data_IF_280141136037
#
_entry.id   IF_280141136037
#
_cell.length_a   1.000
_cell.length_b   1.000
_cell.length_c   1.000
_cell.angle_alpha   90.00
_cell.angle_beta   90.00
_cell.angle_gamma   90.00
#
_symmetry.space_group_name_H-M   'P 1'
#
loop_
_entity.id
_entity.type
_entity.pdbx_description
1 polymer ?
#
# COMPACT_ATOMS: atom_id res chain seq x y z
N UNK A 1 -10.01 -2.78 36.18
CA UNK A 1 -8.81 -1.70 36.20
C UNK A 1 -9.63 -0.61 35.85
N UNK A 2 -9.74 0.18 36.89
CA UNK A 2 -10.58 1.52 36.48
C UNK A 2 -9.85 2.80 35.96
N UNK A 3 -10.64 2.53 34.86
CA UNK A 3 -9.82 3.84 33.81
C UNK A 3 -10.17 5.47 34.37
N UNK A 4 -8.96 5.81 35.01
CA UNK A 4 -8.90 6.90 35.50
C UNK A 4 -9.05 7.92 34.66
N UNK A 5 -9.82 9.35 34.41
CA UNK A 5 -10.35 10.54 33.90
C UNK A 5 -8.80 10.37 32.42
N UNK A 6 -8.97 10.33 31.07
CA UNK A 6 -7.56 10.87 30.44
C UNK A 6 -7.44 12.19 30.97
N UNK A 7 -5.95 12.64 31.06
CA UNK A 7 -5.55 13.98 31.49
C UNK A 7 -5.75 15.27 30.16
N UNK A 8 -6.98 16.17 31.02
CA UNK A 8 -7.59 17.24 30.02
C UNK A 8 -6.17 17.48 28.85
N UNK A 9 -6.42 17.60 27.51
CA UNK A 9 -5.68 18.26 26.90
C UNK A 9 -5.42 19.25 27.04
N UNK A 10 -4.78 20.07 27.58
CA UNK A 10 -4.71 21.64 27.67
C UNK A 10 -4.02 21.91 26.53
N UNK A 11 -4.35 23.09 25.79
CA UNK A 11 -4.26 23.65 24.68
C UNK A 11 -2.88 24.28 25.14
N UNK A 12 -2.07 24.88 24.82
CA UNK A 12 -0.48 25.55 25.06
C UNK A 12 -1.23 27.25 25.36
N UNK A 13 -1.28 27.81 26.22
CA UNK A 13 -1.64 28.99 26.81
C UNK A 13 -1.24 30.12 25.72
N UNK A 14 -2.40 30.54 25.06
CA UNK A 14 -2.44 31.72 24.15
C UNK A 14 -2.87 31.07 22.41
N UNK A 15 -3.31 29.75 22.47
CA UNK A 15 -3.26 29.12 21.23
C UNK A 15 -5.10 29.46 21.42
N UNK A 16 -5.31 29.98 19.80
CA UNK A 16 -6.39 30.62 19.38
C UNK A 16 -7.13 29.60 18.58
N UNK A 17 -8.43 29.33 18.60
CA UNK A 17 -9.39 28.47 17.71
C UNK A 17 -9.16 28.65 15.99
N UNK A 18 -8.37 29.89 15.79
CA UNK A 18 -8.05 30.05 14.55
C UNK A 18 -7.11 29.18 14.33
N UNK A 19 -5.56 29.22 14.99
CA UNK A 19 -4.61 28.61 15.04
C UNK A 19 -5.11 27.06 14.58
N UNK A 20 -5.92 26.68 15.66
CA UNK A 20 -6.22 25.25 15.07
C UNK A 20 -7.00 24.54 14.43
N UNK A 21 -7.89 25.72 13.85
CA UNK A 21 -8.43 25.53 12.33
C UNK A 21 -7.39 25.44 11.28
N UNK A 22 -6.74 26.58 11.10
CA UNK A 22 -5.74 26.74 10.25
C UNK A 22 -4.68 25.45 9.80
N UNK A 23 -4.44 24.46 11.53
CA UNK A 23 -3.89 23.27 11.19
C UNK A 23 -4.28 22.28 10.79
N UNK A 24 -5.99 22.29 11.12
CA UNK A 24 -6.55 21.20 10.35
C UNK A 24 -6.72 21.68 9.00
N UNK A 25 -7.23 22.74 8.71
CA UNK A 25 -6.90 22.73 6.82
C UNK A 25 -5.76 22.61 6.53
N UNK A 26 -4.25 22.75 6.81
CA UNK A 26 -3.32 22.34 6.19
C UNK A 26 -3.58 20.73 5.95
N UNK A 27 -3.09 19.89 7.18
CA UNK A 27 -3.39 18.75 7.49
C UNK A 27 -4.40 17.89 6.42
N UNK A 28 -5.62 18.60 6.14
CA UNK A 28 -6.77 18.21 5.12
C UNK A 28 -5.92 18.40 3.78
N UNK A 29 -5.10 19.40 3.72
CA UNK A 29 -4.57 19.63 2.31
C UNK A 29 -3.64 18.33 1.76
N UNK A 30 -2.59 18.21 3.09
CA UNK A 30 -1.37 17.77 3.12
C UNK A 30 -2.23 15.95 2.89
N UNK A 31 -2.99 16.06 3.42
CA UNK A 31 -3.79 14.54 3.21
C UNK A 31 -4.13 14.10 1.81
N UNK A 32 -4.71 15.15 1.00
CA UNK A 32 -5.22 14.79 -0.57
C UNK A 32 -3.98 14.97 -1.19
N UNK A 33 -3.00 15.63 -0.74
CA UNK A 33 -1.92 15.68 -1.87
C UNK A 33 -1.05 14.05 -1.79
N UNK A 34 -0.40 13.66 -0.33
CA UNK A 34 -0.44 12.09 -0.09
C UNK A 34 -1.22 11.62 -0.62
N UNK A 35 -2.53 11.71 -0.56
CA UNK A 35 -3.49 10.59 -1.63
C UNK A 35 -3.05 10.52 -2.66
N UNK A 36 -3.08 11.58 -3.28
CA UNK A 36 -2.67 11.54 -4.78
C UNK A 36 -1.81 10.98 -5.13
N UNK A 37 -0.76 11.27 -4.36
CA UNK A 37 0.50 10.69 -4.80
C UNK A 37 0.82 9.00 -4.51
N UNK A 38 -0.07 8.68 -3.24
CA UNK A 38 0.05 7.39 -3.51
C UNK A 38 -0.59 6.74 -4.53
N UNK A 39 -1.92 7.16 -5.18
CA UNK A 39 -3.01 6.43 -6.18
C UNK A 39 -1.67 6.59 -7.36
N UNK A 40 -1.00 7.43 -7.19
CA UNK A 40 -0.08 7.27 -9.03
C UNK A 40 0.67 5.94 -8.25
N UNK A 41 1.16 5.62 -7.61
CA UNK A 41 1.93 4.74 -7.05
C UNK A 41 1.43 3.10 -6.99
N UNK A 42 -0.21 3.54 -6.58
CA UNK A 42 -0.80 2.38 -6.30
C UNK A 42 -1.24 1.68 -8.37
N UNK A 43 -2.06 2.59 -9.07
CA UNK A 43 -2.09 2.20 -10.30
C UNK A 43 -0.46 1.71 -10.79
N UNK A 44 0.75 2.54 -10.98
CA UNK A 44 1.86 2.09 -11.30
C UNK A 44 2.18 0.32 -11.12
N UNK A 45 2.36 0.22 -9.74
CA UNK A 45 2.71 -0.98 -8.41
C UNK A 45 1.68 -1.92 -9.44
N UNK A 46 0.18 -1.98 -9.72
CA UNK A 46 -0.62 -2.89 -9.94
C UNK A 46 -0.34 -2.98 -11.37
N UNK A 47 0.17 -1.93 -12.20
CA UNK A 47 -0.29 -2.42 -14.17
C UNK A 47 1.95 -3.17 -13.95
N UNK A 48 2.56 -2.56 -12.78
CA UNK A 48 3.62 -3.44 -13.61
C UNK A 48 3.71 -4.98 -12.60
N UNK A 49 2.92 -4.97 -11.54
CA UNK A 49 2.89 -6.21 -11.41
C UNK A 49 2.26 -7.54 -11.79
N UNK A 50 0.79 -6.96 -12.92
CA UNK A 50 0.30 -7.63 -13.84
C UNK A 50 0.82 -8.26 -14.83
N UNK A 51 1.88 -7.58 -15.54
CA UNK A 51 1.70 -6.87 -16.90
C UNK A 51 3.22 -7.70 -16.85
N UNK A 52 4.52 -7.40 -16.01
CA UNK A 52 5.87 -8.11 -15.64
C UNK A 52 5.35 -9.63 -15.30
N UNK A 53 4.28 -9.72 -14.66
CA UNK A 53 4.48 -11.46 -14.02
C UNK A 53 3.57 -12.10 -15.05
N UNK A 54 2.49 -11.58 -15.00
CA UNK A 54 1.55 -11.91 -15.91
C UNK A 54 2.39 -12.31 -17.60
N UNK A 55 3.06 -11.67 -17.87
CA UNK A 55 4.13 -12.16 -19.64
C UNK A 55 5.30 -12.84 -19.15
N UNK A 56 5.09 -13.00 -17.89
CA UNK A 56 6.49 -14.28 -17.19
C UNK A 56 5.91 -15.78 -17.30
N UNK A 57 4.75 -15.38 -16.69
CA UNK A 57 4.50 -16.76 -15.82
C UNK A 57 3.01 -17.15 -16.26
N UNK A 58 2.25 -16.27 -16.96
CA UNK A 58 0.90 -16.42 -17.30
C UNK A 58 -0.08 -15.54 -16.87
N UNK A 59 -1.40 -15.45 -17.05
CA UNK A 59 -2.07 -14.67 -16.39
C UNK A 59 -2.98 -15.58 -15.46
N UNK A 60 -2.51 -16.47 -14.96
CA UNK A 60 -3.06 -17.03 -13.65
C UNK A 60 -2.37 -17.74 -12.82
N UNK A 61 -0.38 -16.95 -13.16
CA UNK A 61 0.34 -17.56 -12.30
C UNK A 61 0.25 -17.50 -10.83
N UNK A 62 -0.76 -16.50 -10.21
CA UNK A 62 -1.04 -16.25 -9.08
C UNK A 62 -1.63 -16.94 -8.05
N UNK A 63 -2.60 -18.23 -9.18
CA UNK A 63 -2.89 -19.35 -8.83
C UNK A 63 -1.97 -20.46 -7.93
N UNK A 64 -1.02 -20.40 -8.58
CA UNK A 64 0.11 -21.29 -8.46
C UNK A 64 1.19 -21.10 -7.35
N UNK A 65 0.71 -22.08 -6.18
CA UNK A 65 1.40 -21.62 -4.69
C UNK A 65 3.54 -21.57 -4.96
N UNK A 66 3.38 -22.71 -6.37
CA UNK A 66 5.24 -22.30 -6.21
C UNK A 66 6.04 -21.27 -6.67
N UNK A 67 4.92 -19.83 -6.80
CA UNK A 67 5.31 -18.48 -7.15
C UNK A 67 5.35 -17.87 -5.88
N UNK A 68 5.21 -18.29 -4.92
CA UNK A 68 4.95 -17.82 -3.20
C UNK A 68 5.89 -18.51 -2.12
N UNK A 69 6.35 -17.64 -1.15
CA UNK A 69 7.29 -18.12 -0.38
C UNK A 69 6.81 -19.37 0.55
N UNK A 70 5.24 -19.24 0.95
CA UNK A 70 4.54 -19.85 2.15
C UNK A 70 3.44 -20.38 1.47
N UNK A 71 3.05 -21.53 1.47
CA UNK A 71 1.82 -22.10 1.25
C UNK A 71 0.30 -21.68 1.87
N UNK A 72 0.78 -21.71 3.50
CA UNK A 72 -0.27 -21.14 4.07
C UNK A 72 -0.82 -19.31 3.98
N UNK A 73 0.34 -18.99 4.05
CA UNK A 73 0.00 -17.36 3.31
C UNK A 73 -0.44 -17.22 2.00
N UNK A 74 0.09 -18.31 1.11
CA UNK A 74 -0.42 -18.10 -0.67
C UNK A 74 -2.28 -18.36 -0.19
N UNK A 75 -2.58 -19.23 0.42
CA UNK A 75 -4.01 -19.61 0.48
C UNK A 75 -4.83 -18.52 1.21
N UNK A 76 -4.06 -17.83 1.89
CA UNK A 76 -4.92 -16.56 2.81
C UNK A 76 -4.80 -15.23 1.95
N UNK A 77 -4.00 -15.11 1.16
CA UNK A 77 -3.76 -14.44 -0.17
C UNK A 77 -4.85 -14.45 -1.27
N UNK A 78 -4.68 -15.77 -1.52
CA UNK A 78 -5.76 -16.16 -2.49
C UNK A 78 -7.45 -16.36 -1.60
N UNK A 79 -7.78 -16.62 -0.63
CA UNK A 79 -8.73 -16.64 0.11
C UNK A 79 -9.32 -15.04 -0.18
N UNK A 80 -8.40 -14.06 0.61
CA UNK A 80 -8.63 -13.14 0.65
C UNK A 80 -9.18 -11.91 -1.15
N UNK A 81 -8.32 -12.84 -2.12
CA UNK A 81 -8.71 -12.19 -3.61
C UNK A 81 -10.34 -12.61 -3.58
N UNK A 82 -10.26 -14.22 -3.27
CA UNK A 82 -11.52 -14.66 -3.88
C UNK A 82 -12.81 -13.51 -3.24
N UNK A 83 -12.72 -13.70 -2.04
CA UNK A 83 -13.86 -13.17 -1.23
C UNK A 83 -13.88 -11.39 -1.85
N UNK A 84 -12.47 -10.43 -2.32
CA UNK A 84 -12.92 -9.79 -2.92
C UNK A 84 -13.74 -9.55 -4.58
N UNK A 85 -13.06 -10.06 -4.84
CA UNK A 85 -13.88 -10.58 -6.52
C UNK A 85 -15.21 -11.24 -6.11
N UNK A 86 -15.59 -11.45 -5.25
CA UNK A 86 -17.31 -11.98 -4.56
C UNK A 86 -17.87 -10.84 -4.62
N UNK A 87 -17.16 -9.59 -3.77
CA UNK A 87 -17.82 -8.73 -2.90
C UNK A 87 -17.89 -7.72 -4.51
N UNK A 88 -17.12 -7.52 -5.21
CA UNK A 88 -17.27 -6.73 -6.20
C UNK A 88 -18.62 -6.58 -7.72
N UNK A 89 -18.85 -5.54 -7.67
CA UNK A 89 -19.96 -5.39 -8.71
C UNK A 89 -19.34 -4.56 -9.66
N UNK A 90 -17.90 -4.68 -10.33
CA UNK A 90 -17.57 -4.19 -11.17
C UNK A 90 -17.85 -4.88 -12.68
N UNK A 91 -18.24 -4.43 -13.77
CA UNK A 91 -18.78 -4.82 -15.01
C UNK A 91 -18.26 -6.02 -15.56
N UNK A 92 -16.79 -6.04 -15.70
CA UNK A 92 -15.45 -6.80 -15.89
C UNK A 92 -15.35 -8.06 -14.81
N UNK A 93 -15.96 -7.99 -13.88
CA UNK A 93 -15.79 -8.94 -12.89
C UNK A 93 -17.34 -10.37 -13.95
N UNK A 94 -18.06 -9.50 -13.76
CA UNK A 94 -19.65 -9.90 -14.53
C UNK A 94 -19.34 -10.57 -15.55
N UNK A 95 -19.09 -9.86 -16.24
CA UNK A 95 -18.44 -10.15 -17.82
C UNK A 95 -17.51 -11.89 -17.93
N UNK A 96 -16.46 -11.55 -17.03
CA UNK A 96 -15.75 -12.95 -16.72
C UNK A 96 -16.29 -13.79 -16.80
N UNK A 97 -17.27 -14.11 -15.62
CA UNK A 97 -17.97 -15.14 -14.91
C UNK A 97 -19.24 -15.57 -15.79
N UNK A 98 -19.78 -14.52 -16.70
CA UNK A 98 -21.03 -15.39 -17.69
C UNK A 98 -20.24 -15.87 -18.80
N UNK A 99 -18.62 -15.45 -19.58
CA UNK A 99 -18.28 -16.48 -20.22
C UNK A 99 -17.09 -17.03 -19.82
N UNK A 100 -16.55 -17.72 -18.72
CA UNK A 100 -15.77 -18.34 -18.10
C UNK A 100 -15.84 -18.93 -17.18
N UNK A 101 -16.54 -20.91 -17.11
CA UNK A 101 -16.77 -21.31 -16.01
C UNK A 101 -15.21 -21.67 -15.31
N UNK A 102 -14.19 -21.65 -16.04
CA UNK A 102 -12.53 -22.07 -15.09
C UNK A 102 -11.34 -21.25 -15.84
N UNK A 103 -10.50 -20.60 -14.86
CA UNK A 103 -10.67 -20.38 -13.68
C UNK A 103 -11.61 -19.53 -13.61
N UNK A 104 -11.69 -20.03 -12.08
CA UNK A 104 -13.14 -19.20 -11.57
C UNK A 104 -12.50 -17.84 -10.70
N UNK A 105 -11.44 -17.29 -10.86
CA UNK A 105 -10.84 -16.25 -10.97
C UNK A 105 -10.16 -15.60 -11.59
N UNK A 106 -10.72 -14.57 -12.03
CA UNK A 106 -10.11 -13.75 -13.27
C UNK A 106 -8.42 -13.68 -13.77
N UNK A 107 -8.26 -13.28 -14.85
CA UNK A 107 -7.08 -13.13 -14.89
C UNK A 107 -6.33 -11.96 -14.04
N UNK A 108 -4.75 -11.69 -14.04
CA UNK A 108 -4.18 -11.39 -13.03
C UNK A 108 -4.27 -9.72 -13.31
N UNK A 109 -4.86 -9.27 -14.50
CA UNK A 109 -4.28 -7.85 -14.40
C UNK A 109 -5.88 -7.24 -14.52
N UNK A 110 -7.01 -8.15 -14.19
CA UNK A 110 -8.43 -7.86 -14.11
C UNK A 110 -8.90 -8.19 -12.33
N UNK A 111 -8.15 -9.08 -11.74
CA UNK A 111 -8.23 -9.35 -10.14
C UNK A 111 -7.22 -8.47 -9.17
N UNK A 112 -6.22 -7.69 -10.09
CA UNK A 112 -5.57 -6.84 -9.49
C UNK A 112 -5.96 -5.48 -9.38
N UNK A 113 -6.95 -5.24 -10.24
CA UNK A 113 -8.02 -4.01 -10.06
C UNK A 113 -9.03 -4.06 -8.88
N UNK A 114 -9.55 -4.96 -8.32
CA UNK A 114 -9.75 -4.81 -7.24
C UNK A 114 -9.15 -5.35 -5.76
N UNK A 115 -7.50 -5.83 -6.24
CA UNK A 115 -7.23 -5.60 -4.83
C UNK A 115 -6.84 -4.21 -4.29
N UNK A 116 -6.85 -4.13 -2.71
CA UNK A 116 -6.63 -2.96 -2.48
C UNK A 116 -5.29 -2.45 -2.13
N UNK A 117 -4.50 -1.28 -2.20
CA UNK A 117 -2.88 -0.83 -2.42
C UNK A 117 -2.57 -2.23 -1.21
N UNK A 118 -3.01 -2.37 -0.09
CA UNK A 118 -2.07 -3.16 1.37
C UNK A 118 -2.17 -4.69 0.73
N UNK A 119 -3.07 -5.59 -0.28
CA UNK A 119 -3.11 -6.59 -0.53
C UNK A 119 -1.94 -6.65 -1.52
N UNK A 120 -1.90 -6.00 -3.04
CA UNK A 120 -0.89 -5.36 -3.91
C UNK A 120 0.45 -5.57 -3.28
N UNK A 121 0.38 -4.85 -2.00
CA UNK A 121 1.81 -4.57 -1.36
C UNK A 121 2.18 -6.08 -0.95
N UNK A 122 1.27 -6.87 -0.33
CA UNK A 122 1.22 -8.49 0.47
C UNK A 122 1.58 -9.18 -0.86
N UNK A 123 0.59 -9.01 -2.06
CA UNK A 123 1.27 -10.43 -3.05
C UNK A 123 2.85 -10.16 -3.12
N UNK A 124 3.14 -8.76 -3.66
CA UNK A 124 4.59 -8.29 -4.56
C UNK A 124 5.62 -9.06 -2.79
N UNK A 125 5.46 -8.96 -1.78
CA UNK A 125 6.17 -9.29 -0.71
C UNK A 125 6.26 -10.33 -0.57
N UNK A 126 5.68 -11.46 -1.14
CA UNK A 126 5.44 -12.96 -1.07
C UNK A 126 5.65 -13.82 -2.11
N UNK A 127 6.19 -13.41 -3.30
CA UNK A 127 7.02 -13.48 -4.36
C UNK A 127 8.16 -14.83 -3.97
N UNK A 128 7.83 -15.25 -4.18
CA UNK A 128 9.22 -16.76 -3.52
C UNK A 128 10.75 -15.99 -4.53
N UNK A 129 10.79 -15.40 -5.30
CA UNK A 129 11.65 -15.04 -5.96
C UNK A 129 12.41 -14.00 -5.71
N UNK A 130 13.48 -13.83 -5.51
CA UNK A 130 14.43 -12.69 -5.34
C UNK A 130 14.16 -11.78 -6.85
N UNK A 131 14.70 -12.69 -7.82
CA UNK A 131 14.25 -12.19 -9.13
C UNK A 131 12.91 -11.60 -9.53
N UNK A 132 11.77 -11.85 -9.24
CA UNK A 132 10.68 -11.29 -9.39
C UNK A 132 10.35 -9.85 -8.82
N UNK A 133 10.85 -9.96 -7.69
CA UNK A 133 10.31 -8.88 -6.49
C UNK A 133 11.57 -7.75 -7.51
N UNK A 134 12.57 -8.11 -7.81
CA UNK A 134 13.65 -7.47 -8.42
C UNK A 134 13.39 -6.70 -9.79
N UNK A 135 12.93 -7.58 -10.47
CA UNK A 135 12.13 -7.22 -11.87
C UNK A 135 11.05 -5.98 -11.51
N UNK A 136 10.12 -5.93 -10.58
CA UNK A 136 9.44 -5.17 -10.26
C UNK A 136 9.76 -3.74 -9.66
N UNK A 137 10.95 -4.09 -9.01
CA UNK A 137 11.50 -2.78 -8.27
C UNK A 137 12.68 -1.91 -9.18
N UNK A 138 13.07 -2.75 -10.31
CA UNK A 138 13.73 -1.95 -10.90
C UNK A 138 13.01 -0.48 -12.02
N UNK A 139 11.59 -1.11 -12.28
CA UNK A 139 10.81 0.35 -12.96
C UNK A 139 11.12 0.91 -11.85
N UNK A 140 10.60 1.47 -10.83
CA UNK A 140 11.31 2.26 -9.87
C UNK A 140 12.46 2.54 -9.92
N UNK A 141 13.39 2.31 -9.99
CA UNK A 141 15.25 2.46 -9.84
C UNK A 141 14.83 1.99 -8.53
N UNK A 142 14.22 1.28 -7.96
CA UNK A 142 14.95 0.65 -6.45
C UNK A 142 15.64 -0.96 -5.87
N UNK A 143 16.34 -1.44 -4.51
CA UNK A 143 16.15 -2.66 -4.95
C UNK A 143 14.77 -3.22 -4.28
N UNK A 144 14.65 -4.15 -4.02
CA UNK A 144 13.35 -4.77 -3.97
C UNK A 144 13.02 -5.33 -2.12
N UNK A 145 14.32 -5.29 -1.26
CA UNK A 145 13.82 -4.90 -0.24
C UNK A 145 13.02 -3.12 0.24
N UNK A 146 13.85 -2.03 -0.41
CA UNK A 146 13.37 -0.94 -0.36
C UNK A 146 11.89 -0.62 -0.49
N UNK A 147 12.00 -1.00 -1.80
CA UNK A 147 10.49 -0.82 -2.48
C UNK A 147 9.30 -1.97 -1.49
N UNK A 148 9.83 -3.36 -0.78
CA UNK A 148 9.03 -3.79 -0.14
C UNK A 148 8.67 -3.28 1.19
N UNK A 149 9.61 -2.58 1.79
CA UNK A 149 9.41 -1.85 3.15
C UNK A 149 8.48 -0.19 3.27
N UNK A 150 8.96 0.17 1.79
CA UNK A 150 8.03 1.51 1.34
C UNK A 150 6.67 1.25 1.04
N UNK A 151 6.31 0.05 -0.18
CA UNK A 151 5.10 -0.18 -0.20
C UNK A 151 4.55 -0.63 0.93
N UNK A 152 4.46 -1.37 2.21
CA UNK A 152 4.08 -1.23 2.96
C UNK A 152 3.97 -0.21 3.90
N UNK A 153 5.07 0.54 3.92
CA UNK A 153 4.11 2.05 5.16
C UNK A 153 3.56 3.15 4.35
N UNK A 154 3.62 2.82 3.22
CA UNK A 154 3.09 3.60 2.30
C UNK A 154 1.46 2.87 2.49
N UNK A 155 0.75 1.86 1.98
CA UNK A 155 -0.14 1.10 2.43
C UNK A 155 -0.98 1.59 3.91
N UNK A 156 0.00 2.23 4.77
CA UNK A 156 -0.68 2.14 6.44
C UNK A 156 -0.80 3.43 6.24
N UNK A 157 -0.03 5.02 5.72
CA UNK A 157 -0.26 5.83 5.10
C UNK A 157 -1.47 5.89 4.81
N UNK A 158 -1.68 5.19 3.51
CA UNK A 158 -2.96 5.65 3.08
C UNK A 158 -4.31 4.81 3.56
N UNK A 159 -4.34 3.97 4.48
CA UNK A 159 -5.19 3.72 5.46
C UNK A 159 -5.62 4.92 6.64
N UNK A 160 -4.74 5.39 7.04
CA UNK A 160 -4.58 6.82 7.71
C UNK A 160 -5.51 7.76 7.20
N UNK A 161 -4.83 8.10 5.98
CA UNK A 161 -5.24 9.40 5.39
C UNK A 161 -6.72 9.20 4.72
N UNK A 162 -7.47 7.97 4.25
CA UNK A 162 -8.88 7.59 3.79
C UNK A 162 -9.61 7.63 4.91
N UNK A 163 -9.04 7.15 6.28
CA UNK A 163 -10.08 7.15 7.57
C UNK A 163 -9.85 8.70 8.34
N UNK A 164 -9.25 9.73 7.65
CA UNK A 164 -9.49 10.98 7.70
C UNK A 164 -8.44 11.04 8.84
N UNK A 165 -7.70 10.36 9.31
CA UNK A 165 -6.62 10.59 10.33
C UNK A 165 -5.67 11.96 9.88
N UNK A 166 -5.44 12.42 11.17
CA UNK A 166 -4.37 13.40 10.80
C UNK A 166 -2.95 12.44 10.57
N UNK A 167 -2.14 13.31 9.16
CA UNK A 167 -0.91 13.17 9.07
C UNK A 167 0.03 13.55 9.37
N UNK A 168 0.08 14.70 9.98
CA UNK A 168 0.79 16.06 9.92
C UNK A 168 0.92 15.89 11.61
N UNK A 169 2.27 15.78 11.70
CA UNK A 169 2.97 15.45 13.13
C UNK A 169 2.90 13.91 13.90
N UNK A 170 2.45 12.95 12.94
CA UNK A 170 2.17 11.57 13.51
C UNK A 170 3.09 10.71 13.86
N UNK A 171 3.35 10.15 14.78
CA UNK A 171 4.09 8.85 14.44
C UNK A 171 3.97 7.72 13.90
N UNK A 172 4.76 7.09 12.88
CA UNK A 172 4.13 6.30 12.42
C UNK A 172 5.11 4.71 13.15
N UNK A 173 4.11 3.40 13.33
CA UNK A 173 4.14 2.62 13.84
C UNK A 173 5.18 1.79 12.23
N UNK A 174 4.55 1.44 11.35
CA UNK A 174 5.53 1.67 10.26
C UNK A 174 6.62 2.51 9.67
N UNK A 175 7.34 2.27 9.56
CA UNK A 175 8.74 2.93 8.93
C UNK A 175 9.29 2.08 7.48
N UNK A 176 9.46 2.74 7.30
CA UNK A 176 9.82 2.46 5.72
C UNK A 176 11.77 1.70 5.94
N UNK A 177 12.17 1.32 5.43
CA UNK A 177 13.95 1.36 5.39
C UNK A 177 14.54 2.63 4.28
N UNK A 178 15.50 3.13 4.64
CA UNK A 178 16.28 4.24 4.00
C UNK A 178 16.74 3.32 2.71
N UNK A 179 16.58 4.19 1.12
CA UNK A 179 17.10 3.86 0.29
C UNK A 179 18.53 3.69 -0.46
N UNK A 180 19.19 2.30 -0.24
CA UNK A 180 21.01 2.71 -0.83
C UNK A 180 21.08 3.27 -1.96
N UNK A 181 20.08 3.31 -3.01
CA UNK A 181 20.16 3.65 -4.21
C UNK A 181 18.69 4.22 -4.50
N UNK A 182 18.42 5.45 -5.26
CA UNK A 182 19.36 6.12 -5.63
C UNK A 182 19.79 7.24 -4.22
N UNK A 183 21.07 7.45 -4.30
CA UNK A 183 21.80 7.95 -2.61
C UNK A 183 21.21 9.64 -2.82
N UNK A 184 20.65 10.13 -4.02
CA UNK A 184 20.05 11.11 -3.95
C UNK A 184 18.67 11.12 -2.64
N UNK A 185 18.12 10.16 -3.11
CA UNK A 185 16.09 9.95 -2.02
C UNK A 185 17.05 9.60 -0.96
N UNK A 186 18.66 8.76 -0.07
CA UNK A 186 18.49 9.27 1.25
C UNK A 186 18.92 10.36 1.86
N UNK A 187 19.50 11.30 1.08
CA UNK A 187 19.82 12.85 1.70
C UNK A 187 18.78 13.67 1.91
N UNK A 188 17.40 13.51 0.96
CA UNK A 188 16.31 13.72 1.35
C UNK A 188 15.09 13.09 2.55
N UNK A 189 15.75 12.16 2.98
CA UNK A 189 14.94 11.44 4.36
C UNK A 189 15.94 11.36 5.59
N UNK A 190 15.05 12.10 6.38
CA UNK A 190 15.27 11.81 7.71
C UNK A 190 15.36 10.94 8.53
N UNK A 191 16.65 9.92 8.66
CA UNK A 191 17.07 9.00 9.27
C UNK A 191 16.14 8.40 10.76
N UNK A 192 16.00 9.77 11.08
CA UNK A 192 15.71 9.58 13.03
C UNK A 192 13.93 10.19 12.70
N UNK A 193 13.70 10.88 11.71
CA UNK A 193 12.31 10.96 11.48
C UNK A 193 11.44 9.93 11.58
N UNK A 194 10.57 9.83 12.69
CA UNK A 194 9.24 8.94 12.79
C UNK A 194 7.65 9.71 12.48
N UNK A 195 8.03 10.53 12.05
CA UNK A 195 7.07 11.50 11.88
C UNK A 195 6.83 12.63 10.36
N UNK A 196 5.87 12.96 10.03
CA UNK A 196 5.87 13.63 8.75
C UNK A 196 5.93 15.51 9.44
N UNK A 197 7.23 15.39 9.60
CA UNK A 197 7.28 17.25 9.78
C UNK A 197 8.25 17.91 9.05
N UNK A 198 7.77 19.51 8.79
CA UNK A 198 8.90 20.15 8.23
C UNK A 198 10.17 19.78 8.48
N UNK A 199 11.58 19.80 7.85
CA UNK A 199 12.58 20.20 8.20
C UNK A 199 12.62 21.73 8.41
#
# INVERSE_FOLDING_TARGET
VEGGPLPEAMLRQGTTFDQVLDLYIFDRKFRLLVLEAIERIEVSLRANYANLLGLRYGSHFFLEECFFQNRETHKRLLSTLSEEVDRSREPFIDHYRQKYAQPSLPPIWVTSEVMSFGQLSQWFKRLKTRSDRQLIAKAYGFDEKFLQSFLHHLAHVRNITAHHGRLWNRRFTITMALPKDPAHLASLLNPKADRYVGN
#
